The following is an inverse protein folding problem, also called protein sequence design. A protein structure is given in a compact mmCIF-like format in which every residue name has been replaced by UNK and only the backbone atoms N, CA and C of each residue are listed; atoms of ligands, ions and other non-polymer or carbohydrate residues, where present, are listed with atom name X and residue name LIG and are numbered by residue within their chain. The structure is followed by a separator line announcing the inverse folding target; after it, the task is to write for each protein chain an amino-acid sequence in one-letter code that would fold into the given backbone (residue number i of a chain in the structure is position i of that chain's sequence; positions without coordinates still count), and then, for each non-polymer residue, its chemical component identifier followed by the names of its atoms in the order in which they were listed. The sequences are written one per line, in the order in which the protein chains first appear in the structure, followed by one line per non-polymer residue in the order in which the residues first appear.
data_IF_210315803184
#
_entry.id   IF_210315803184
#
_cell.length_a   1.000
_cell.length_b   1.000
_cell.length_c   1.000
_cell.angle_alpha   90.00
_cell.angle_beta   90.00
_cell.angle_gamma   90.00
#
_symmetry.space_group_name_H-M   'P 1'
#
loop_
_entity.id
_entity.type
_entity.pdbx_description
1 polymer ?
#
# COMPACT_ATOMS: atom_id res chain seq x y z
N UNK A 1 -3.93 -8.45 -15.95
CA UNK A 1 -4.27 -7.99 -14.97
C UNK A 1 -5.05 -7.05 -14.25
N UNK A 2 -6.88 -8.02 -13.65
CA UNK A 2 -7.80 -7.11 -12.88
C UNK A 2 -7.49 -6.80 -11.63
N UNK A 3 -7.06 -5.59 -11.81
CA UNK A 3 -6.85 -4.31 -10.59
C UNK A 3 -8.45 -3.86 -10.23
N UNK A 4 -8.91 -3.83 -9.06
CA UNK A 4 -9.73 -2.95 -8.23
C UNK A 4 -9.32 -1.20 -8.30
N UNK A 5 -10.34 -0.69 -8.97
CA UNK A 5 -10.15 0.94 -9.34
C UNK A 5 -10.91 1.55 -8.44
N UNK A 6 -11.23 2.63 -7.65
CA UNK A 6 -12.31 3.01 -7.19
C UNK A 6 -11.86 4.39 -7.38
N UNK A 7 -12.53 5.40 -8.12
CA UNK A 7 -13.02 6.95 -8.32
C UNK A 7 -13.79 7.63 -7.87
N UNK A 8 -13.41 9.05 -7.45
CA UNK A 8 -14.74 9.85 -6.49
C UNK A 8 -14.80 9.16 -5.59
N UNK A 9 -13.66 8.66 -4.93
CA UNK A 9 -14.05 8.31 -3.21
C UNK A 9 -13.57 9.59 -2.60
N UNK A 10 -13.78 10.10 -1.69
CA UNK A 10 -13.44 11.29 -0.64
C UNK A 10 -12.45 10.44 0.40
N UNK A 11 -11.41 10.67 0.48
CA UNK A 11 -10.23 10.34 1.75
C UNK A 11 -9.78 11.86 2.41
N UNK A 12 -10.12 12.27 3.25
CA UNK A 12 -10.27 13.34 3.94
C UNK A 12 -8.92 12.82 5.26
N UNK A 13 -8.17 14.08 5.77
CA UNK A 13 -7.39 14.15 7.31
C UNK A 13 -8.64 13.88 8.26
N UNK A 14 -8.03 13.24 9.33
CA UNK A 14 -9.31 12.89 10.42
C UNK A 14 -10.02 11.49 9.70
N UNK A 15 -9.91 10.63 8.87
CA UNK A 15 -10.71 9.46 8.41
C UNK A 15 -9.56 8.26 8.46
N UNK A 16 -10.18 7.28 8.90
CA UNK A 16 -9.46 6.11 8.50
C UNK A 16 -9.58 5.28 7.32
N UNK A 17 -8.92 4.87 6.18
CA UNK A 17 -8.94 4.31 4.75
C UNK A 17 -8.86 2.70 5.77
N UNK A 18 -9.75 1.84 5.66
CA UNK A 18 -9.35 0.38 5.99
C UNK A 18 -9.29 -0.65 4.39
N UNK A 19 -8.21 -1.35 4.38
CA UNK A 19 -8.52 -2.48 3.29
C UNK A 19 -7.97 -3.80 4.12
N UNK A 20 -9.64 -4.41 3.43
CA UNK A 20 -8.98 -5.55 3.57
C UNK A 20 -8.78 -6.81 2.59
N UNK A 21 -7.96 -7.53 2.36
CA UNK A 21 -8.07 -8.26 1.31
C UNK A 21 -6.93 -9.89 1.68
N UNK A 22 -7.36 -10.54 0.53
CA UNK A 22 -6.00 -12.01 0.72
C UNK A 22 -5.04 -11.85 -0.79
N UNK A 23 -3.89 -12.19 -0.31
CA UNK A 23 -3.09 -12.18 -1.31
C UNK A 23 -2.73 -13.19 -2.10
N UNK A 24 -2.66 -13.69 -3.38
CA UNK A 24 -3.01 -14.63 -3.96
C UNK A 24 -1.83 -15.75 -3.57
N UNK A 25 -1.91 -17.09 -3.27
CA UNK A 25 -0.99 -17.88 -3.18
C UNK A 25 0.30 -17.90 -3.69
N UNK A 26 0.41 -17.14 -4.93
CA UNK A 26 1.44 -17.42 -5.79
C UNK A 26 1.89 -15.91 -6.09
N UNK A 27 1.47 -14.66 -5.51
CA UNK A 27 1.53 -13.44 -5.17
C UNK A 27 3.07 -12.97 -5.22
N UNK A 28 3.79 -12.18 -6.26
CA UNK A 28 5.41 -11.69 -6.23
C UNK A 28 5.27 -10.76 -5.22
N UNK A 29 3.97 -9.87 -5.26
CA UNK A 29 3.71 -8.72 -4.70
C UNK A 29 2.41 -8.25 -4.71
N UNK A 30 1.97 -7.14 -4.11
CA UNK A 30 0.75 -6.47 -4.29
C UNK A 30 0.96 -5.03 -3.64
N UNK A 31 0.43 -4.00 -4.46
CA UNK A 31 0.57 -2.83 -3.94
C UNK A 31 -1.30 -1.90 -4.26
N UNK A 32 -0.81 -1.14 -3.29
CA UNK A 32 -2.06 -0.06 -2.85
C UNK A 32 -1.29 1.26 -3.47
N UNK A 33 -2.42 2.28 -4.59
CA UNK A 33 -1.98 3.56 -4.57
C UNK A 33 -3.31 4.50 -4.02
N UNK A 34 -2.10 5.26 -3.59
CA UNK A 34 -3.51 6.69 -3.38
C UNK A 34 -2.91 7.81 -4.04
N UNK A 35 -3.79 8.19 -4.94
CA UNK A 35 -3.63 9.80 -5.14
C UNK A 35 -4.73 10.64 -5.95
N UNK A 36 -5.17 11.46 -6.28
CA UNK A 36 -5.57 12.11 -7.05
C UNK A 36 -6.01 11.81 -8.39
N UNK A 37 -4.88 10.85 -8.88
CA UNK A 37 -4.83 10.91 -10.31
C UNK A 37 -3.84 9.31 -10.82
N UNK A 38 -3.76 8.71 -11.90
CA UNK A 38 -2.96 7.32 -12.23
C UNK A 38 -1.35 8.27 -12.08
N UNK A 39 -1.33 9.38 -12.62
CA UNK A 39 0.10 9.97 -12.71
C UNK A 39 0.35 10.73 -11.62
N UNK A 40 -0.30 10.93 -10.68
CA UNK A 40 0.17 11.33 -9.51
C UNK A 40 -0.52 10.60 -8.16
N UNK A 41 0.48 9.67 -7.94
CA UNK A 41 0.02 8.85 -6.76
C UNK A 41 1.00 9.82 -5.44
N UNK A 42 0.24 9.66 -4.40
CA UNK A 42 0.52 10.50 -3.26
C UNK A 42 1.21 9.61 -2.13
N UNK A 43 0.46 7.68 -1.98
CA UNK A 43 1.23 7.16 -1.84
C UNK A 43 0.94 5.89 -2.51
N UNK A 44 2.68 5.60 -2.34
CA UNK A 44 2.69 3.78 -3.09
C UNK A 44 2.85 2.69 -2.43
N UNK A 45 2.08 2.16 -1.91
CA UNK A 45 2.28 1.35 -0.65
C UNK A 45 2.60 -0.16 -1.58
N UNK A 46 3.63 -0.66 -1.62
CA UNK A 46 4.06 -2.78 -2.70
C UNK A 46 4.47 -3.59 -1.54
N UNK A 47 4.12 -4.41 -0.41
CA UNK A 47 4.00 -5.51 -0.54
C UNK A 47 4.99 -6.77 -1.24
N UNK A 48 6.57 -6.30 -1.46
CA UNK A 48 6.83 -7.78 -2.30
C UNK A 48 7.08 -8.61 -1.77
N UNK A 49 6.77 -10.11 -1.46
CA UNK A 49 7.21 -10.82 -1.14
C UNK A 49 8.12 -11.71 -1.56
N UNK A 50 8.59 -11.52 -3.10
CA UNK A 50 9.54 -12.19 -3.68
C UNK A 50 9.16 -11.10 -4.95
N UNK A 51 10.12 -10.03 -5.20
CA UNK A 51 9.58 -8.94 -6.42
C UNK A 51 10.81 -7.87 -6.41
N UNK A 52 11.25 -7.24 -7.53
CA UNK A 52 12.37 -6.25 -8.00
C UNK A 52 13.70 -6.70 -7.16
N UNK A 53 13.87 -7.99 -6.89
CA UNK A 53 15.08 -8.41 -5.68
C UNK A 53 14.88 -7.75 -4.64
N UNK A 54 13.96 -7.19 -3.76
CA UNK A 54 13.41 -7.62 -2.69
C UNK A 54 12.82 -9.02 -2.62
N UNK A 55 13.12 -9.51 -1.16
CA UNK A 55 12.67 -10.33 -0.41
C UNK A 55 11.90 -9.89 0.80
N UNK A 56 10.31 -10.11 1.33
CA UNK A 56 9.40 -10.18 2.47
C UNK A 56 10.18 -8.35 2.73
N UNK A 57 9.69 -7.64 2.07
CA UNK A 57 10.32 -6.43 1.72
C UNK A 57 9.13 -5.25 1.68
N UNK A 58 8.35 -4.53 3.09
CA UNK A 58 7.30 -3.31 2.34
C UNK A 58 8.15 -2.20 1.80
N UNK A 59 8.17 -1.64 0.35
CA UNK A 59 8.14 -0.35 0.22
C UNK A 59 6.98 0.71 -0.77
N UNK A 60 7.73 1.69 0.13
CA UNK A 60 6.80 2.96 0.18
C UNK A 60 7.05 3.53 -0.54
N UNK A 61 6.67 4.21 -1.62
CA UNK A 61 6.78 5.36 -2.63
C UNK A 61 5.95 6.76 -2.66
N UNK A 62 6.76 7.92 -3.77
CA UNK A 62 5.02 8.54 -4.53
C UNK A 62 5.77 8.60 -6.15
N UNK A 63 4.42 8.92 -6.76
CA UNK A 63 4.53 9.25 -8.32
C UNK A 63 4.23 10.19 -8.51
N UNK A 64 4.96 11.37 -9.17
CA UNK A 64 4.49 12.71 -9.40
C UNK A 64 5.01 12.97 -11.03
N UNK A 65 3.86 13.68 -11.33
CA UNK A 65 4.54 14.14 -13.05
C UNK A 65 4.49 12.96 -13.77
N UNK A 66 4.51 11.87 -13.40
CA UNK A 66 5.07 10.45 -13.97
C UNK A 66 6.33 9.95 -13.76
N UNK A 67 6.83 10.50 -12.71
CA UNK A 67 8.40 10.19 -12.17
C UNK A 67 7.83 9.32 -10.78
N UNK A 68 8.55 8.35 -10.69
CA UNK A 68 9.15 7.60 -9.50
C UNK A 68 9.70 8.52 -8.40
N UNK A 69 9.41 8.58 -7.31
CA UNK A 69 10.36 9.22 -6.43
C UNK A 69 11.28 8.63 -5.83
N UNK A 70 12.15 9.01 -4.30
CA UNK A 70 12.46 8.12 -3.67
C UNK A 70 11.58 6.64 -2.40
N UNK A 71 12.74 5.70 -2.80
CA UNK A 71 11.66 4.56 -2.39
C UNK A 71 12.21 4.29 -0.41
N UNK A 72 10.88 4.83 0.10
CA UNK A 72 11.52 4.12 1.60
C UNK A 72 10.97 2.45 1.89
N UNK A 73 11.74 2.06 2.51
CA UNK A 73 11.90 0.63 3.06
C UNK A 73 11.18 0.30 4.52
N UNK A 74 10.23 -0.17 4.91
CA UNK A 74 9.95 0.13 6.00
C UNK A 74 10.18 -1.27 6.60
N UNK A 75 10.24 -1.27 8.20
CA UNK A 75 11.04 -2.33 9.10
C UNK A 75 9.62 -3.81 9.23
N UNK A 76 10.41 -4.98 8.74
CA UNK A 76 9.24 -5.75 9.26
C UNK A 76 8.19 -6.38 8.03
N UNK A 77 7.19 -7.34 7.59
CA UNK A 77 6.63 -7.50 6.70
C UNK A 77 5.30 -8.69 6.92
N UNK A 78 4.26 -7.77 7.49
CA UNK A 78 3.03 -8.38 8.28
C UNK A 78 2.09 -9.24 7.18
N UNK A 79 2.92 -10.23 6.34
CA UNK A 79 1.75 -10.54 5.39
C UNK A 79 2.31 -11.59 5.10
N UNK A 80 1.45 -12.56 4.49
CA UNK A 80 1.53 -14.07 4.34
C UNK A 80 0.61 -14.21 2.92
N UNK A 81 1.35 -15.08 2.46
CA UNK A 81 0.39 -15.71 0.87
C UNK A 81 -1.12 -16.64 1.24
N UNK A 82 -1.98 -16.23 0.91
CA UNK A 82 -3.23 -16.91 1.07
C UNK A 82 -3.65 -16.35 2.58
N UNK A 83 -2.97 -15.71 3.22
CA UNK A 83 -4.17 -15.50 4.63
C UNK A 83 -4.61 -13.90 4.53
N UNK A 84 -5.51 -12.83 5.52
CA UNK A 84 -6.78 -12.21 5.02
C UNK A 84 -5.16 -11.18 6.00
N UNK A 85 -5.38 -9.91 5.43
CA UNK A 85 -4.67 -8.79 5.86
C UNK A 85 -5.63 -8.09 6.13
N UNK A 86 -5.79 -6.84 7.75
CA UNK A 86 -6.12 -5.67 7.25
C UNK A 86 -4.79 -4.63 7.65
N UNK A 87 -5.05 -3.39 6.86
CA UNK A 87 -4.25 -2.22 7.02
C UNK A 87 -5.08 -0.62 7.21
N UNK A 88 -4.83 -0.15 7.62
CA UNK A 88 -5.21 0.79 8.39
C UNK A 88 -4.46 1.72 7.52
N UNK A 89 -4.76 3.28 7.17
CA UNK A 89 -4.15 4.10 6.52
C UNK A 89 -4.73 5.38 6.87
N UNK A 90 -4.18 6.00 7.82
CA UNK A 90 -4.58 7.44 8.06
C UNK A 90 -3.25 8.55 7.21
N UNK A 91 -3.83 9.86 7.62
CA UNK A 91 -2.87 11.08 7.27
C UNK A 91 -3.43 12.38 7.38
N UNK A 92 -1.97 12.82 8.25
CA UNK A 92 -2.31 14.43 8.52
C UNK A 92 -1.97 15.72 7.32
N UNK A 93 -1.77 16.59 7.80
CA UNK A 93 -1.47 17.95 6.13
C UNK A 93 -0.14 17.70 6.02
N UNK A 94 0.57 16.88 6.87
CA UNK A 94 2.18 16.67 6.63
C UNK A 94 2.48 15.55 6.09
N UNK A 95 2.00 14.45 6.55
CA UNK A 95 2.58 13.22 6.04
C UNK A 95 0.99 11.81 6.28
N UNK A 96 1.13 11.10 5.53
CA UNK A 96 0.49 10.16 5.86
C UNK A 96 0.97 8.72 7.28
N UNK A 97 -0.02 8.58 7.81
CA UNK A 97 0.78 7.54 8.93
C UNK A 97 0.06 6.15 8.65
N UNK A 98 0.91 5.39 8.52
CA UNK A 98 0.67 4.02 8.82
C UNK A 98 0.12 3.43 9.92
N UNK A 99 -0.85 2.83 9.71
CA UNK A 99 -0.75 1.99 11.13
C UNK A 99 -0.42 0.64 10.95
N UNK A 100 0.04 -0.04 11.83
CA UNK A 100 0.52 -1.32 11.81
C UNK A 100 -1.10 -2.28 11.70
N UNK A 101 -0.33 -3.43 11.21
CA UNK A 101 -1.23 -4.79 10.52
C UNK A 101 -1.74 -5.36 12.02
N UNK A 102 -3.42 -5.53 12.18
CA UNK A 102 -3.77 -6.26 12.78
C UNK A 102 -3.94 -7.61 12.41
N UNK A 103 -3.10 -8.87 12.41
CA UNK A 103 -3.04 -9.82 12.38
C UNK A 103 -3.91 -10.26 13.69
N UNK A 104 -5.38 -10.90 13.18
CA UNK A 104 -6.07 -11.94 14.03
C UNK A 104 -5.24 -13.30 14.24
N UNK A 105 -4.81 -13.50 15.46
CA UNK A 105 -4.33 -14.78 15.98
C UNK A 105 -5.51 -15.54 16.06
#
# INVERSE_FOLDING_TARGET
MASMMIKNMSFKVGQTLTIVGVPKPDATNFAVNIGPNEKDITMHMNARFNAHGDENAMVCNSYQDGIWCEEHREGGFPFSLGEEFKVLIEFTPTEFVTFQIDIKV
#
